data_IF_148257334049
#
_entry.id   IF_148257334049
#
_cell.length_a   1.000
_cell.length_b   1.000
_cell.length_c   1.000
_cell.angle_alpha   90.00
_cell.angle_beta   90.00
_cell.angle_gamma   90.00
#
_symmetry.space_group_name_H-M   'P 1'
#
loop_
_entity.id
_entity.type
_entity.pdbx_description
1 polymer ?
#
# COMPACT_ATOMS: atom_id res chain seq x y z
N UNK A 1 -30.60 -19.76 12.50
CA UNK A 1 -29.68 -20.36 13.61
C UNK A 1 -28.80 -21.47 13.71
N UNK A 2 -27.76 -21.35 13.69
CA UNK A 2 -26.20 -21.87 13.39
C UNK A 2 -26.68 -22.78 14.95
N UNK A 3 -26.09 -23.93 14.29
CA UNK A 3 -25.92 -25.38 15.36
C UNK A 3 -24.27 -25.24 15.51
N UNK A 4 -24.13 -25.75 16.59
CA UNK A 4 -22.90 -25.77 16.84
C UNK A 4 -22.34 -26.89 16.45
N UNK A 5 -22.49 -27.62 15.88
CA UNK A 5 -22.07 -28.51 14.53
C UNK A 5 -21.73 -28.05 13.45
N UNK A 6 -22.23 -26.89 13.02
CA UNK A 6 -22.09 -26.21 11.48
C UNK A 6 -21.01 -25.07 11.80
N UNK A 7 -20.40 -24.78 13.08
CA UNK A 7 -19.35 -23.63 13.22
C UNK A 7 -18.08 -24.11 12.15
N UNK A 8 -17.04 -22.83 12.27
CA UNK A 8 -16.33 -23.30 11.43
C UNK A 8 -15.23 -24.05 12.07
N UNK A 9 -15.11 -24.26 13.27
CA UNK A 9 -14.41 -24.97 14.62
C UNK A 9 -14.54 -26.23 14.18
N UNK A 10 -15.75 -26.87 14.39
CA UNK A 10 -16.55 -27.85 14.56
C UNK A 10 -16.95 -28.97 13.28
N UNK A 11 -17.08 -28.07 12.16
CA UNK A 11 -17.64 -28.80 10.91
C UNK A 11 -17.02 -29.52 10.24
N UNK A 12 -15.40 -30.24 10.97
CA UNK A 12 -14.75 -31.16 10.74
C UNK A 12 -14.83 -32.38 11.30
N UNK A 13 -15.87 -32.16 12.43
CA UNK A 13 -15.75 -33.59 13.46
C UNK A 13 -16.26 -34.17 13.12
N UNK A 14 -16.63 -35.82 13.60
CA UNK A 14 -16.96 -36.84 13.10
C UNK A 14 -18.21 -36.44 13.86
N UNK A 15 -19.51 -37.08 13.17
CA UNK A 15 -20.98 -36.92 13.98
C UNK A 15 -20.93 -37.72 15.47
N UNK A 16 -20.19 -38.49 15.55
CA UNK A 16 -20.28 -39.02 17.43
C UNK A 16 -19.32 -37.70 18.14
N UNK A 17 -18.61 -37.51 17.87
CA UNK A 17 -17.44 -36.51 18.30
C UNK A 17 -18.64 -35.13 18.57
N UNK A 18 -19.28 -34.67 17.75
CA UNK A 18 -20.15 -33.47 17.46
C UNK A 18 -21.33 -33.67 18.57
N UNK A 19 -22.05 -34.87 18.68
CA UNK A 19 -22.96 -35.25 19.66
C UNK A 19 -22.09 -34.95 21.20
N UNK A 20 -21.09 -35.14 21.53
CA UNK A 20 -20.55 -34.75 22.61
C UNK A 20 -20.34 -33.75 22.81
N UNK A 21 -19.87 -33.18 22.08
CA UNK A 21 -19.87 -31.43 22.12
C UNK A 21 -21.31 -30.92 22.57
N UNK A 22 -22.28 -31.06 21.80
CA UNK A 22 -23.58 -31.24 21.87
C UNK A 22 -24.01 -30.87 23.36
N UNK A 23 -23.48 -31.94 23.97
CA UNK A 23 -24.11 -32.48 25.62
C UNK A 23 -23.48 -31.66 26.36
N UNK A 24 -22.10 -30.79 25.73
CA UNK A 24 -21.64 -30.30 26.66
C UNK A 24 -21.73 -28.95 26.71
N UNK A 25 -22.46 -28.37 25.86
CA UNK A 25 -22.97 -27.14 25.65
C UNK A 25 -23.77 -26.50 26.12
N UNK A 26 -23.52 -25.64 26.93
CA UNK A 26 -24.95 -25.06 27.75
C UNK A 26 -24.92 -23.42 26.91
N UNK A 27 -26.20 -22.96 26.80
CA UNK A 27 -26.48 -22.12 25.79
C UNK A 27 -27.08 -20.97 26.51
N UNK A 28 -26.16 -19.73 26.37
CA UNK A 28 -26.31 -18.33 27.16
C UNK A 28 -26.54 -17.40 26.30
N UNK A 29 -27.47 -16.60 26.93
CA UNK A 29 -27.63 -15.14 26.37
C UNK A 29 -27.56 -14.02 26.88
N UNK A 30 -27.33 -12.87 26.24
CA UNK A 30 -26.46 -11.74 26.20
C UNK A 30 -27.60 -10.57 26.04
N UNK A 31 -27.69 -9.40 26.52
CA UNK A 31 -28.54 -8.72 25.65
C UNK A 31 -27.83 -7.24 25.12
N UNK A 32 -28.00 -6.74 24.36
CA UNK A 32 -27.46 -5.55 23.59
C UNK A 32 -26.43 -5.03 24.78
N UNK A 33 -24.61 -4.57 24.62
CA UNK A 33 -23.98 -4.19 25.60
C UNK A 33 -23.78 -4.63 26.31
N UNK A 34 -23.95 -6.22 27.00
CA UNK A 34 -23.71 -6.74 27.53
C UNK A 34 -22.14 -7.13 27.63
N UNK A 35 -21.65 -7.16 29.02
CA UNK A 35 -20.37 -7.74 28.98
C UNK A 35 -20.14 -9.33 29.33
N UNK A 36 -19.86 -9.95 28.21
CA UNK A 36 -19.72 -11.16 28.11
C UNK A 36 -18.32 -11.98 29.42
N UNK A 37 -17.16 -11.11 29.08
CA UNK A 37 -16.05 -11.47 30.20
C UNK A 37 -15.48 -10.51 29.95
N UNK A 38 -14.36 -9.80 31.29
CA UNK A 38 -13.55 -8.58 30.86
C UNK A 38 -12.06 -9.27 30.79
N UNK A 39 -10.99 -8.92 30.55
CA UNK A 39 -9.68 -8.40 30.12
C UNK A 39 -9.41 -8.85 31.52
N UNK A 40 -8.03 -10.05 31.65
CA UNK A 40 -7.55 -9.95 32.51
C UNK A 40 -8.79 -10.86 33.66
N UNK A 41 -9.75 -11.51 33.09
CA UNK A 41 -10.88 -12.30 34.30
C UNK A 41 -9.63 -13.81 33.72
N UNK A 42 -10.20 -15.03 34.60
CA UNK A 42 -9.89 -16.11 34.06
C UNK A 42 -10.52 -16.97 33.05
N UNK A 43 -10.02 -17.44 32.68
CA UNK A 43 -10.73 -18.12 31.15
C UNK A 43 -11.52 -19.89 31.77
N UNK A 44 -12.67 -19.25 32.00
CA UNK A 44 -13.56 -20.42 32.40
C UNK A 44 -13.96 -21.30 31.47
N UNK A 45 -13.78 -21.28 29.94
CA UNK A 45 -14.60 -21.86 29.03
C UNK A 45 -14.60 -21.25 27.73
N UNK A 46 -14.96 -21.56 26.64
CA UNK A 46 -14.83 -20.79 25.76
C UNK A 46 -16.59 -20.83 24.77
N UNK A 47 -16.62 -20.11 23.94
CA UNK A 47 -17.48 -19.18 23.62
C UNK A 47 -18.05 -19.60 22.06
N UNK A 48 -19.04 -19.99 21.59
CA UNK A 48 -19.57 -19.83 19.70
C UNK A 48 -20.81 -19.48 20.12
N UNK A 49 -20.80 -18.95 19.03
CA UNK A 49 -22.03 -17.94 18.74
C UNK A 49 -22.68 -18.29 17.64
N UNK A 50 -24.07 -18.38 18.45
CA UNK A 50 -25.29 -19.51 17.52
C UNK A 50 -25.98 -18.23 17.07
N UNK A 51 -26.06 -16.66 17.50
CA UNK A 51 -27.16 -15.74 16.90
C UNK A 51 -26.43 -14.39 17.64
N UNK A 52 -26.35 -13.63 16.97
CA UNK A 52 -26.38 -12.14 17.26
C UNK A 52 -24.52 -11.85 16.77
N UNK A 53 -23.57 -10.89 17.26
CA UNK A 53 -22.81 -10.22 17.03
C UNK A 53 -22.09 -9.88 18.31
N UNK A 54 -20.31 -10.25 18.76
CA UNK A 54 -19.98 -10.16 19.81
C UNK A 54 -18.51 -9.01 19.61
N UNK A 55 -18.40 -8.19 19.85
CA UNK A 55 -17.25 -7.65 19.77
C UNK A 55 -16.13 -7.72 20.79
N UNK A 56 -14.71 -7.78 20.28
CA UNK A 56 -13.48 -7.94 21.19
C UNK A 56 -12.54 -6.60 21.07
N UNK A 57 -12.60 -6.11 22.26
CA UNK A 57 -12.09 -5.12 22.43
C UNK A 57 -10.89 -5.11 23.80
N UNK A 58 -9.75 -4.55 23.40
CA UNK A 58 -8.62 -4.57 24.76
C UNK A 58 -8.06 -3.35 25.14
N UNK A 59 -7.84 -2.87 25.85
CA UNK A 59 -7.34 -1.55 26.70
C UNK A 59 -6.20 -1.17 26.78
N UNK A 60 -6.20 0.13 25.95
CA UNK A 60 -4.98 0.63 25.23
C UNK A 60 -4.34 2.13 26.49
N UNK A 61 -3.27 2.30 26.67
CA UNK A 61 -2.67 3.12 27.96
C UNK A 61 -3.43 4.76 27.63
N UNK A 62 -4.17 4.99 28.52
CA UNK A 62 -4.74 6.12 29.37
C UNK A 62 -6.38 5.85 28.93
N UNK A 63 -6.52 4.34 28.80
CA UNK A 63 -8.14 4.68 29.03
C UNK A 63 -9.10 4.49 28.27
N UNK A 64 -8.04 4.11 26.44
CA UNK A 64 -9.48 4.16 25.37
C UNK A 64 -9.60 2.71 24.92
N UNK A 65 -10.16 2.19 24.77
CA UNK A 65 -10.26 0.60 24.29
C UNK A 65 -10.00 0.94 22.49
N UNK A 66 -9.23 -0.34 22.32
CA UNK A 66 -9.53 -0.47 20.83
C UNK A 66 -10.33 -1.51 20.40
N UNK A 67 -11.02 -1.56 19.48
CA UNK A 67 -11.80 -3.15 18.68
C UNK A 67 -10.93 -4.17 18.26
N UNK A 68 -10.50 -5.09 18.56
CA UNK A 68 -9.50 -5.77 17.82
C UNK A 68 -10.36 -6.40 17.01
N UNK A 69 -11.69 -7.09 16.92
CA UNK A 69 -12.67 -7.69 15.97
C UNK A 69 -13.79 -7.71 16.12
N UNK A 70 -15.12 -8.09 15.58
CA UNK A 70 -16.07 -8.71 15.73
C UNK A 70 -16.14 -9.36 15.21
N UNK A 71 -16.72 -10.85 15.94
CA UNK A 71 -17.32 -11.64 15.58
C UNK A 71 -18.87 -12.21 15.65
N UNK A 72 -19.40 -13.13 14.60
CA UNK A 72 -20.32 -13.03 13.84
C UNK A 72 -21.28 -14.73 14.01
N UNK A 73 -22.55 -15.23 13.89
CA UNK A 73 -23.11 -16.66 13.89
C UNK A 73 -21.78 -17.70 13.39
N UNK A 74 -21.82 -18.73 14.20
CA UNK A 74 -20.67 -19.55 13.69
C UNK A 74 -19.39 -19.62 13.77
N UNK A 75 -19.02 -18.03 14.61
CA UNK A 75 -17.77 -17.61 15.12
C UNK A 75 -17.40 -18.12 16.32
N UNK A 76 -16.15 -18.08 17.33
CA UNK A 76 -15.90 -19.38 18.24
C UNK A 76 -15.11 -17.85 18.93
N UNK A 77 -14.90 -17.78 20.50
CA UNK A 77 -13.91 -16.67 21.25
C UNK A 77 -14.28 -16.94 22.47
N UNK A 78 -12.41 -16.71 22.81
CA UNK A 78 -12.22 -16.96 24.74
C UNK A 78 -11.13 -18.30 25.00
N UNK A 79 -11.43 -19.06 23.63
CA UNK A 79 -10.63 -19.90 23.79
C UNK A 79 -9.21 -19.79 24.11
N UNK A 80 -8.51 -18.90 23.70
CA UNK A 80 -6.74 -18.70 23.77
C UNK A 80 -6.97 -18.85 25.63
N UNK A 81 -7.54 -18.17 26.33
CA UNK A 81 -7.08 -18.48 27.27
C UNK A 81 -7.28 -19.76 28.19
N UNK A 82 -8.19 -20.54 27.22
CA UNK A 82 -8.59 -21.97 27.71
C UNK A 82 -7.26 -22.65 27.57
N UNK A 83 -6.53 -22.55 26.23
CA UNK A 83 -5.80 -23.43 25.58
C UNK A 83 -3.95 -23.07 26.17
N UNK A 84 -4.03 -21.86 26.65
CA UNK A 84 -2.43 -21.41 26.91
C UNK A 84 -2.61 -21.36 28.36
N UNK A 85 -3.58 -21.76 29.78
CA UNK A 85 -3.89 -21.12 30.67
C UNK A 85 -3.20 -20.32 30.79
N UNK A 86 -3.87 -19.18 30.66
CA UNK A 86 -3.71 -17.60 30.98
C UNK A 86 -4.77 -16.56 31.44
N UNK A 87 -5.21 -15.50 31.60
CA UNK A 87 -6.01 -15.09 31.59
C UNK A 87 -6.82 -14.39 30.16
N UNK A 88 -8.04 -13.97 30.28
CA UNK A 88 -8.77 -13.56 28.68
C UNK A 88 -7.88 -11.98 28.44
N UNK A 89 -7.54 -12.25 26.78
CA UNK A 89 -6.91 -11.60 26.55
C UNK A 89 -7.14 -10.27 26.08
N UNK A 90 -8.94 -10.07 26.24
CA UNK A 90 -9.59 -9.17 26.06
C UNK A 90 -11.26 -9.20 26.37
N UNK A 91 -11.92 -7.94 26.37
CA UNK A 91 -13.20 -8.23 26.71
C UNK A 91 -13.41 -8.13 25.45
N UNK A 92 -15.01 -9.28 26.08
CA UNK A 92 -16.27 -9.52 25.06
C UNK A 92 -17.94 -8.59 25.41
N UNK A 93 -18.35 -8.38 24.74
CA UNK A 93 -19.35 -7.65 24.48
C UNK A 93 -20.51 -8.10 23.15
N UNK A 94 -21.41 -8.37 23.93
CA UNK A 94 -22.88 -8.81 22.91
C UNK A 94 -22.76 -6.60 22.14
N UNK A 95 -22.64 -7.18 20.82
CA UNK A 95 -22.87 -5.82 20.20
C UNK A 95 -24.60 -6.12 19.81
N UNK A 96 -24.82 -6.47 19.65
CA UNK A 96 -27.26 -6.79 19.92
C UNK A 96 -27.56 -8.22 21.05
N UNK A 97 -28.18 -8.36 20.66
CA UNK A 97 -29.06 -9.86 21.44
C UNK A 97 -28.38 -10.82 21.18
N UNK A 98 -27.60 -11.59 21.98
CA UNK A 98 -26.37 -12.83 21.15
C UNK A 98 -26.88 -13.71 22.22
N UNK A 99 -27.08 -15.05 21.47
CA UNK A 99 -26.87 -16.60 22.03
C UNK A 99 -25.85 -16.99 21.50
N UNK A 100 -25.23 -17.48 22.95
CA UNK A 100 -23.87 -18.49 22.70
C UNK A 100 -24.49 -20.28 23.05
N UNK A 101 -23.36 -20.54 22.74
CA UNK A 101 -22.86 -21.88 23.08
C UNK A 101 -22.06 -21.79 24.03
N UNK A 102 -21.64 -22.19 25.83
CA UNK A 102 -20.45 -22.22 26.24
C UNK A 102 -19.90 -23.98 26.69
N UNK A 103 -19.17 -23.86 26.44
CA UNK A 103 -18.16 -24.75 26.74
C UNK A 103 -17.50 -24.69 28.09
N UNK A 104 -17.67 -25.42 28.59
CA UNK A 104 -16.31 -25.04 30.07
C UNK A 104 -15.25 -26.12 29.73
N UNK A 105 -13.97 -24.91 30.27
CA UNK A 105 -12.70 -25.47 30.21
C UNK A 105 -12.40 -26.78 30.40
N UNK A 106 -12.82 -27.34 31.08
CA UNK A 106 -12.20 -28.57 31.52
C UNK A 106 -12.89 -29.80 30.44
N UNK A 107 -14.07 -29.54 30.01
CA UNK A 107 -14.78 -30.15 28.94
C UNK A 107 -14.01 -30.13 27.93
N UNK A 108 -13.78 -29.09 27.58
CA UNK A 108 -13.09 -28.81 26.23
C UNK A 108 -11.68 -29.18 25.95
N UNK A 109 -10.90 -29.14 27.53
CA UNK A 109 -9.48 -29.99 27.41
C UNK A 109 -9.72 -31.46 26.98
N UNK A 110 -10.62 -31.99 27.82
CA UNK A 110 -11.11 -33.24 28.39
C UNK A 110 -11.24 -33.66 26.25
N UNK A 111 -11.88 -32.96 25.84
CA UNK A 111 -12.32 -33.63 24.24
C UNK A 111 -11.02 -33.17 23.42
N UNK A 112 -10.28 -32.10 23.45
CA UNK A 112 -8.64 -31.56 22.89
C UNK A 112 -7.93 -33.01 23.06
N UNK A 113 -7.76 -33.67 24.05
CA UNK A 113 -7.16 -34.31 24.67
C UNK A 113 -7.82 -35.79 24.06
N UNK A 114 -8.46 -36.05 23.41
CA UNK A 114 -9.65 -37.64 22.98
C UNK A 114 -9.58 -37.02 21.69
N UNK A 115 -9.35 -35.81 21.15
CA UNK A 115 -9.70 -35.54 19.86
C UNK A 115 -8.64 -34.98 18.81
N UNK A 116 -7.73 -35.39 18.44
CA UNK A 116 -6.37 -35.24 17.40
C UNK A 116 -7.26 -34.38 16.59
N UNK A 117 -8.00 -34.61 15.51
CA UNK A 117 -8.79 -33.73 14.38
C UNK A 117 -9.07 -32.20 15.44
N UNK A 118 -9.39 -32.17 16.45
CA UNK A 118 -10.15 -30.75 16.87
C UNK A 118 -8.69 -29.98 17.29
N UNK A 119 -7.85 -30.74 18.01
CA UNK A 119 -6.19 -30.09 18.32
C UNK A 119 -5.77 -29.07 17.15
N UNK A 120 -6.07 -30.26 15.96
CA UNK A 120 -5.46 -29.62 14.91
C UNK A 120 -6.11 -28.56 14.45
N UNK A 121 -7.53 -28.71 14.06
CA UNK A 121 -8.38 -27.63 13.77
C UNK A 121 -8.34 -26.08 14.49
N UNK A 122 -8.10 -26.32 15.78
CA UNK A 122 -7.36 -24.77 16.79
C UNK A 122 -6.36 -24.45 16.07
N UNK A 123 -5.13 -25.17 15.87
CA UNK A 123 -3.82 -25.04 15.30
C UNK A 123 -4.03 -24.04 14.16
N UNK A 124 -5.00 -24.57 13.32
CA UNK A 124 -5.38 -24.16 11.93
C UNK A 124 -5.69 -22.51 11.98
N UNK A 125 -7.16 -22.75 13.08
CA UNK A 125 -7.74 -21.67 13.15
C UNK A 125 -6.80 -20.42 13.49
N UNK A 126 -6.04 -20.58 14.70
CA UNK A 126 -5.39 -19.72 15.45
C UNK A 126 -3.90 -19.12 14.38
N UNK A 127 -3.67 -20.31 13.43
CA UNK A 127 -2.75 -19.68 12.73
C UNK A 127 -3.38 -19.19 11.45
N UNK A 128 -4.71 -19.40 10.75
CA UNK A 128 -5.46 -18.30 9.94
C UNK A 128 -5.62 -16.47 10.83
N UNK A 129 -6.04 -16.65 11.70
CA UNK A 129 -6.11 -15.51 12.50
C UNK A 129 -4.88 -14.92 12.67
N UNK A 130 -3.61 -15.35 13.19
CA UNK A 130 -2.43 -14.97 13.22
C UNK A 130 -2.23 -13.94 11.40
N UNK A 131 -2.17 -15.08 10.83
CA UNK A 131 -1.77 -14.39 9.70
C UNK A 131 -3.04 -12.97 9.08
N UNK A 132 -4.00 -13.08 9.26
CA UNK A 132 -4.98 -12.24 9.42
C UNK A 132 -4.45 -10.86 10.14
N UNK A 133 -3.95 -11.20 11.09
CA UNK A 133 -3.66 -10.20 12.01
C UNK A 133 -2.48 -9.32 11.81
N UNK A 134 -1.11 -10.29 11.15
CA UNK A 134 0.06 -9.66 10.84
C UNK A 134 -0.49 -8.86 9.64
N UNK A 135 -1.22 -9.28 8.67
CA UNK A 135 -1.50 -8.26 7.13
C UNK A 135 -2.08 -7.17 8.05
N UNK A 136 -3.18 -7.05 8.53
CA UNK A 136 -3.96 -5.57 9.19
C UNK A 136 -2.15 -4.90 9.94
N UNK A 137 -1.78 -5.57 11.01
CA UNK A 137 -1.01 -4.75 11.39
C UNK A 137 0.32 -4.04 10.70
N UNK A 138 0.81 -4.78 9.87
CA UNK A 138 2.12 -4.39 8.65
C UNK A 138 1.41 -3.45 8.65
N UNK A 139 0.03 -3.58 7.62
CA UNK A 139 -0.41 -2.16 6.94
C UNK A 139 -0.76 -1.07 7.47
N UNK A 140 -0.98 -1.25 9.18
CA UNK A 140 -1.52 0.60 9.76
C UNK A 140 0.17 0.63 10.15
N UNK A 141 0.97 -0.24 10.22
CA UNK A 141 2.40 0.48 10.92
C UNK A 141 2.98 0.75 9.74
N UNK A 142 3.01 0.09 8.34
CA UNK A 142 3.10 1.23 7.37
C UNK A 142 2.71 2.69 6.75
N UNK A 143 1.44 2.62 7.23
CA UNK A 143 0.65 3.98 7.08
C UNK A 143 0.94 4.79 8.28
N UNK A 144 0.88 4.25 9.54
CA UNK A 144 1.47 5.51 10.53
C UNK A 144 2.83 5.88 10.57
N UNK A 145 3.58 5.05 9.76
CA UNK A 145 4.92 5.76 9.30
C UNK A 145 5.14 6.40 7.92
N UNK A 146 4.41 6.00 7.40
CA UNK A 146 4.05 7.08 6.25
C UNK A 146 3.39 8.41 6.20
N UNK A 147 2.40 8.57 7.54
CA UNK A 147 1.93 9.82 8.28
C UNK A 147 3.23 10.49 8.85
N UNK A 148 3.92 9.51 9.66
CA UNK A 148 4.70 10.20 10.59
C UNK A 148 6.18 10.68 9.75
N UNK A 149 6.77 10.42 8.60
CA UNK A 149 7.04 10.85 7.64
C UNK A 149 6.51 12.22 6.55
N UNK A 150 5.52 12.54 6.31
CA UNK A 150 4.87 13.66 5.99
C UNK A 150 5.17 14.79 7.24
N UNK A 151 4.31 14.25 8.18
CA UNK A 151 4.57 14.67 9.44
C UNK A 151 6.15 15.71 9.93
N UNK A 152 7.02 14.63 9.59
CA UNK A 152 8.23 15.28 9.85
C UNK A 152 8.52 16.40 8.34
N UNK A 153 8.19 16.09 7.28
CA UNK A 153 8.93 16.96 5.93
C UNK A 153 7.75 18.08 6.09
N UNK A 154 6.36 18.40 6.42
CA UNK A 154 4.77 19.26 6.79
C UNK A 154 5.62 20.44 5.84
N UNK A 155 6.92 20.99 7.28
CA UNK A 155 7.52 22.18 6.78
C UNK A 155 8.04 22.30 5.16
N UNK A 156 8.54 21.78 5.14
CA UNK A 156 9.28 21.60 3.49
C UNK A 156 8.30 21.63 2.67
N UNK A 157 7.08 20.82 2.82
CA UNK A 157 5.84 20.41 1.79
C UNK A 157 5.13 21.90 1.92
N UNK A 158 4.94 22.92 2.87
CA UNK A 158 4.06 24.17 2.77
C UNK A 158 5.50 24.97 2.31
N UNK A 159 6.39 25.13 2.53
CA UNK A 159 7.40 26.11 1.97
C UNK A 159 7.24 25.58 0.32
N UNK A 160 7.39 24.64 -0.17
CA UNK A 160 7.01 24.29 -1.58
C UNK A 160 5.78 24.57 -2.31
N UNK A 161 4.53 24.35 -1.31
CA UNK A 161 3.70 24.99 -2.07
C UNK A 161 3.47 26.10 -1.97
N UNK A 162 3.62 27.12 -0.64
CA UNK A 162 3.78 28.40 -0.27
C UNK A 162 4.17 29.30 -1.95
N UNK A 163 5.80 28.86 -2.60
CA UNK A 163 5.94 29.11 -3.97
C UNK A 163 5.33 29.30 -5.14
N UNK A 164 4.88 28.13 -5.43
CA UNK A 164 3.51 28.40 -6.49
C UNK A 164 2.53 29.66 -6.33
N UNK A 165 1.88 29.49 -4.71
CA UNK A 165 0.70 30.29 -4.73
C UNK A 165 0.99 31.48 -4.56
N UNK A 166 2.34 31.82 -4.35
CA UNK A 166 3.01 33.51 -4.26
C UNK A 166 3.28 33.63 -5.87
N UNK A 167 3.14 32.99 -6.66
CA UNK A 167 3.63 33.38 -8.00
C UNK A 167 2.28 33.29 -8.61
N UNK A 168 1.55 32.64 -8.18
CA UNK A 168 -0.21 32.56 -8.91
C UNK A 168 -0.89 34.51 -8.12
N UNK A 169 -0.84 34.39 -7.13
CA UNK A 169 -0.75 35.81 -6.31
C UNK A 169 -0.62 37.32 -7.16
N UNK A 170 0.95 36.97 -7.36
CA UNK A 170 1.49 37.83 -8.33
C UNK A 170 1.22 37.75 -9.77
N UNK A 171 0.76 36.82 -10.51
CA UNK A 171 0.76 37.19 -11.55
C UNK A 171 -1.09 37.39 -12.07
N UNK A 172 -1.20 37.19 -11.07
CA UNK A 172 -2.91 37.69 -10.94
C UNK A 172 -3.13 39.70 -10.95
N UNK A 173 -2.21 39.62 -9.86
CA UNK A 173 -1.85 41.38 -9.81
C UNK A 173 -1.61 42.02 -10.78
N UNK A 174 -0.55 41.14 -11.24
CA UNK A 174 0.09 41.78 -12.21
C UNK A 174 -1.07 42.44 -13.61
N UNK A 175 -1.23 41.06 -14.03
CA UNK A 175 -2.66 41.04 -15.34
C UNK A 175 -3.85 42.29 -14.75
N UNK A 176 -3.79 42.04 -13.80
CA UNK A 176 -5.14 43.42 -13.29
C UNK A 176 -5.01 45.45 -12.94
N UNK A 177 -3.47 45.36 -13.88
CA UNK A 177 -2.83 46.49 -13.40
C UNK A 177 -3.18 46.92 -15.34
N UNK A 178 -3.56 48.32 -15.55
CA UNK A 178 -4.02 49.12 -16.43
C UNK A 178 -3.03 49.43 -17.79
N UNK A 179 -1.81 48.97 -17.09
CA UNK A 179 -0.61 48.94 -18.13
C UNK A 179 -0.66 47.68 -18.54
N UNK A 180 -1.05 46.79 -17.88
CA UNK A 180 -0.92 45.45 -19.05
C UNK A 180 -1.54 44.87 -20.09
N UNK A 181 -0.80 44.81 -21.46
CA UNK A 181 -1.14 44.63 -22.43
C UNK A 181 -1.94 42.98 -22.82
N UNK A 182 -2.95 42.83 -23.94
CA UNK A 182 -3.44 41.70 -23.87
C UNK A 182 -2.90 40.57 -23.82
N UNK A 183 -1.30 40.59 -24.77
CA UNK A 183 -0.36 39.40 -24.69
C UNK A 183 0.26 39.47 -23.35
N UNK A 184 0.56 39.95 -22.52
CA UNK A 184 0.58 40.35 -21.04
C UNK A 184 -0.32 39.50 -20.08
N UNK A 185 -1.06 39.62 -20.41
CA UNK A 185 -2.63 39.34 -19.77
C UNK A 185 -2.30 37.99 -20.33
N UNK A 186 -2.58 37.13 -21.37
CA UNK A 186 -2.13 35.66 -21.52
C UNK A 186 -1.02 35.21 -20.84
N UNK A 187 0.08 35.98 -21.27
CA UNK A 187 1.11 35.38 -19.97
C UNK A 187 1.41 34.94 -18.87
N UNK A 188 0.57 35.88 -18.18
CA UNK A 188 0.11 35.94 -16.89
C UNK A 188 -0.66 34.85 -16.31
N UNK A 189 -1.61 34.55 -17.69
CA UNK A 189 -2.93 33.19 -17.24
C UNK A 189 -2.28 32.16 -17.69
N UNK A 190 -1.14 31.66 -18.68
CA UNK A 190 -0.31 30.28 -18.92
C UNK A 190 0.47 29.82 -17.81
N UNK A 191 1.02 31.72 -16.71
CA UNK A 191 2.18 30.92 -15.59
C UNK A 191 1.09 30.85 -14.48
N UNK A 192 -0.50 31.14 -14.53
CA UNK A 192 -0.98 31.05 -12.67
C UNK A 192 -1.46 29.11 -13.96
N UNK A 193 -2.25 29.24 -14.77
CA UNK A 193 -2.55 27.73 -14.97
C UNK A 193 -1.02 26.92 -14.55
N UNK A 194 0.22 26.97 -15.01
CA UNK A 194 1.30 26.19 -14.71
C UNK A 194 1.44 25.92 -13.23
N UNK A 195 1.14 26.75 -12.61
CA UNK A 195 1.48 27.03 -10.81
C UNK A 195 0.39 25.71 -10.72
N UNK A 196 -0.81 25.95 -10.81
CA UNK A 196 -1.79 25.32 -10.61
C UNK A 196 -1.74 23.68 -11.18
N UNK A 197 -1.23 23.32 -11.97
CA UNK A 197 -1.26 21.98 -12.18
C UNK A 197 -0.23 21.26 -11.17
N UNK A 198 0.88 22.31 -10.92
CA UNK A 198 2.17 22.11 -10.17
C UNK A 198 1.64 21.81 -8.95
N UNK A 199 0.80 22.56 -8.28
CA UNK A 199 0.21 22.07 -6.78
C UNK A 199 -0.98 20.98 -7.11
N UNK A 200 -1.19 21.17 -8.28
CA UNK A 200 -1.89 19.83 -8.07
C UNK A 200 -1.33 18.76 -8.52
N UNK A 201 -0.26 18.52 -9.15
CA UNK A 201 0.79 17.34 -9.08
C UNK A 201 1.22 17.12 -7.67
N UNK A 202 1.53 17.75 -7.12
CA UNK A 202 2.02 17.49 -5.75
C UNK A 202 1.30 17.28 -4.84
N UNK A 203 0.01 17.57 -4.76
CA UNK A 203 -1.66 17.03 -3.97
C UNK A 203 -1.42 15.67 -4.46
N UNK A 204 -1.61 15.69 -5.64
CA UNK A 204 -1.32 13.94 -5.60
C UNK A 204 -0.48 12.75 -5.32
N UNK A 205 0.58 13.33 -5.61
CA UNK A 205 1.61 12.55 -5.14
C UNK A 205 1.72 12.56 -3.57
N UNK A 206 1.25 13.58 -2.99
CA UNK A 206 1.02 13.51 -1.49
C UNK A 206 0.16 12.01 -1.37
N UNK A 207 -1.19 12.42 -2.10
CA UNK A 207 -2.32 11.47 -1.13
C UNK A 207 -2.07 10.10 -1.70
N UNK A 208 -0.85 9.90 -2.77
CA UNK A 208 -0.93 8.58 -3.41
C UNK A 208 -0.31 8.20 -2.04
N UNK A 209 1.47 8.77 -1.61
CA UNK A 209 1.84 8.45 -0.85
C UNK A 209 1.39 7.93 0.46
N UNK A 210 0.41 9.01 0.90
CA UNK A 210 -0.14 8.59 2.46
C UNK A 210 -0.92 7.40 2.14
N UNK A 211 -1.54 7.29 1.10
CA UNK A 211 -2.61 6.02 1.15
C UNK A 211 -2.22 4.83 0.60
N UNK A 212 -1.10 4.86 0.45
CA UNK A 212 -0.11 3.35 -0.34
C UNK A 212 -1.08 2.76 -1.33
N UNK A 213 -0.69 1.60 -1.47
CA UNK A 213 -1.47 1.02 -2.55
C UNK A 213 -2.69 0.33 -2.22
N UNK A 214 -3.87 1.13 -2.29
CA UNK A 214 -5.09 0.51 -1.75
C UNK A 214 -5.54 0.09 -2.84
N UNK A 215 -5.56 0.39 -4.03
CA UNK A 215 -5.97 0.05 -5.38
C UNK A 215 -5.58 -1.46 -5.40
N UNK A 216 -6.85 -2.69 -5.72
CA UNK A 216 -5.99 -3.62 -6.01
C UNK A 216 -4.64 -3.60 -7.02
N UNK A 217 -3.75 -4.13 -6.76
CA UNK A 217 -2.58 -4.75 -8.10
C UNK A 217 -2.91 -5.39 -8.45
N UNK A 218 -3.61 -5.10 -9.77
CA UNK A 218 -3.79 -6.56 -11.02
C UNK A 218 -2.99 -5.93 -11.85
N UNK A 219 -2.14 -6.96 -12.00
CA UNK A 219 -1.09 -7.46 -13.04
C UNK A 219 -2.02 -7.95 -14.41
N UNK A 220 -1.93 -7.14 -15.71
CA UNK A 220 -2.10 -7.49 -16.96
C UNK A 220 -1.29 -8.12 -17.64
N UNK A 221 -1.56 -9.62 -18.62
CA UNK A 221 -0.57 -10.02 -19.50
C UNK A 221 -0.86 -9.04 -21.10
N UNK A 222 0.64 -8.32 -21.07
CA UNK A 222 0.42 -7.57 -22.35
C UNK A 222 1.46 -7.55 -22.89
N UNK A 223 1.87 -7.06 -24.28
CA UNK A 223 3.04 -6.87 -24.91
C UNK A 223 3.51 -5.67 -24.64
N UNK A 224 5.01 -6.03 -24.54
CA UNK A 224 6.00 -4.82 -23.43
C UNK A 224 6.25 -4.09 -24.27
N UNK A 225 6.26 -4.13 -25.62
CA UNK A 225 6.70 -3.51 -26.85
C UNK A 225 6.33 -2.38 -27.06
N UNK A 226 4.49 -2.83 -27.07
CA UNK A 226 3.43 -1.82 -27.24
C UNK A 226 3.32 -0.75 -26.35
N UNK A 227 3.51 -1.58 -25.38
CA UNK A 227 2.85 -0.48 -23.95
C UNK A 227 4.41 0.22 -23.94
N UNK A 228 5.37 0.09 -24.02
CA UNK A 228 6.46 1.23 -24.72
C UNK A 228 6.84 1.96 -25.50
N UNK A 229 6.12 1.66 -26.97
CA UNK A 229 6.04 2.31 -27.88
C UNK A 229 4.92 3.33 -27.55
N UNK A 230 3.62 2.92 -26.65
CA UNK A 230 2.49 3.67 -26.39
C UNK A 230 3.11 4.66 -25.60
N UNK A 231 3.94 4.35 -24.57
CA UNK A 231 4.48 5.49 -23.75
C UNK A 231 5.43 6.56 -24.14
N UNK A 232 6.42 6.03 -25.28
CA UNK A 232 6.73 7.12 -25.94
C UNK A 232 5.92 8.32 -27.18
N UNK A 233 5.11 7.55 -27.33
CA UNK A 233 4.22 8.48 -27.81
C UNK A 233 3.64 9.36 -27.32
N UNK A 234 3.11 9.21 -26.29
CA UNK A 234 2.38 9.80 -25.50
C UNK A 234 3.57 11.29 -25.21
N UNK A 235 4.71 10.63 -24.82
CA UNK A 235 5.51 11.61 -23.93
C UNK A 235 6.39 12.65 -25.08
N UNK A 236 6.36 12.19 -25.87
CA UNK A 236 7.24 12.76 -27.07
C UNK A 236 6.78 14.22 -27.45
N UNK A 237 5.41 14.71 -27.62
CA UNK A 237 5.36 16.17 -27.88
C UNK A 237 5.76 16.91 -26.68
N UNK A 238 5.68 16.61 -25.34
CA UNK A 238 5.70 17.24 -24.71
C UNK A 238 7.34 17.96 -24.43
N UNK A 239 8.05 16.67 -24.39
CA UNK A 239 9.34 16.93 -23.88
C UNK A 239 9.84 17.42 -25.57
N UNK A 240 9.76 17.88 -26.62
CA UNK A 240 10.19 18.34 -27.61
C UNK A 240 9.92 19.66 -27.27
N UNK A 241 8.99 20.88 -26.61
CA UNK A 241 9.01 21.80 -26.63
C UNK A 241 9.92 22.21 -25.63
N UNK A 242 10.82 21.49 -24.61
CA UNK A 242 11.94 21.60 -23.97
C UNK A 242 13.12 21.20 -24.69
N UNK A 243 12.86 21.03 -26.12
CA UNK A 243 14.19 20.71 -27.08
C UNK A 243 14.89 19.52 -26.03
N UNK A 244 14.07 18.37 -25.66
CA UNK A 244 14.68 17.16 -25.57
C UNK A 244 13.97 16.19 -26.91
N UNK A 245 15.28 15.32 -27.29
CA UNK A 245 14.89 14.23 -27.76
C UNK A 245 14.82 13.06 -27.18
N UNK A 246 14.05 11.50 -27.42
CA UNK A 246 13.56 10.28 -27.57
C UNK A 246 14.69 9.33 -28.39
N UNK A 247 15.48 8.92 -27.90
CA UNK A 247 15.87 7.88 -29.24
C UNK A 247 16.15 6.41 -28.63
N UNK A 248 16.02 5.83 -29.52
CA UNK A 248 15.57 4.03 -29.02
C UNK A 248 17.31 3.62 -29.35
N UNK A 249 18.06 2.91 -27.98
CA UNK A 249 19.49 2.23 -28.38
C UNK A 249 19.45 0.76 -29.20
N UNK A 250 18.16 0.53 -28.67
CA UNK A 250 17.63 -1.08 -29.69
C UNK A 250 16.12 -0.73 -28.81
N UNK A 251 15.16 -1.72 -30.15
CA UNK A 251 13.82 -1.77 -30.10
C UNK A 251 13.25 -2.58 -29.08
N UNK A 252 12.30 -2.72 -28.25
CA UNK A 252 11.87 -2.83 -27.07
C UNK A 252 11.57 -4.22 -27.38
N UNK A 253 11.49 -5.32 -26.48
CA UNK A 253 11.41 -6.96 -26.60
C UNK A 253 9.93 -6.89 -27.09
N UNK A 254 9.67 -7.69 -27.98
CA UNK A 254 8.35 -8.32 -28.29
C UNK A 254 8.18 -9.53 -27.17
N UNK A 255 7.89 -9.43 -26.11
CA UNK A 255 7.70 -10.46 -25.15
C UNK A 255 6.12 -9.70 -24.22
N UNK A 256 5.11 -11.07 -24.28
CA UNK A 256 4.83 -10.93 -23.10
C UNK A 256 5.29 -10.74 -21.71
N UNK A 257 4.44 -9.80 -20.56
CA UNK A 257 4.80 -10.03 -19.51
C UNK A 257 3.71 -9.48 -18.58
N UNK A 258 3.31 -9.47 -17.32
CA UNK A 258 2.65 -8.92 -16.39
C UNK A 258 3.06 -7.71 -15.66
N UNK A 259 2.61 -6.67 -16.10
CA UNK A 259 2.51 -5.53 -15.82
C UNK A 259 1.58 -4.74 -15.40
N UNK A 260 1.03 -3.44 -14.81
CA UNK A 260 0.07 -2.42 -14.41
C UNK A 260 0.43 -1.72 -15.14
N UNK A 261 0.10 -1.35 -16.24
CA UNK A 261 0.45 -0.02 -17.25
C UNK A 261 0.48 1.12 -16.66
N UNK A 262 -1.17 1.34 -15.85
CA UNK A 262 -1.17 3.04 -15.45
C UNK A 262 -0.10 3.24 -14.34
N UNK A 263 0.49 2.06 -13.71
CA UNK A 263 1.18 2.45 -13.03
C UNK A 263 2.88 2.21 -13.76
N UNK A 264 3.14 1.22 -14.51
CA UNK A 264 4.22 1.26 -15.29
C UNK A 264 4.37 2.97 -16.02
N UNK A 265 3.38 3.00 -16.61
CA UNK A 265 3.45 4.33 -17.52
C UNK A 265 4.41 5.51 -15.92
N UNK A 266 3.64 5.59 -14.86
CA UNK A 266 4.22 6.67 -14.14
C UNK A 266 5.66 6.82 -13.96
N UNK A 267 5.86 5.44 -14.13
CA UNK A 267 7.31 4.88 -13.34
C UNK A 267 8.16 5.96 -14.77
N UNK A 268 7.69 5.52 -15.75
CA UNK A 268 8.62 6.43 -17.19
C UNK A 268 8.19 7.75 -17.27
N UNK A 269 6.53 7.98 -16.70
CA UNK A 269 6.93 9.76 -16.65
C UNK A 269 7.83 10.20 -15.95
N UNK A 270 8.07 9.83 -14.72
CA UNK A 270 8.83 10.20 -13.53
C UNK A 270 10.12 10.48 -13.76
N UNK A 271 10.81 9.47 -14.62
CA UNK A 271 11.89 9.47 -15.16
C UNK A 271 12.25 10.16 -16.24
N UNK A 272 11.35 10.28 -17.21
CA UNK A 272 11.55 10.99 -18.40
C UNK A 272 11.40 12.38 -17.50
N UNK A 273 10.84 12.73 -16.78
CA UNK A 273 10.30 14.14 -16.36
C UNK A 273 11.83 14.45 -15.38
N UNK A 274 12.54 13.86 -14.96
CA UNK A 274 13.63 13.89 -14.32
C UNK A 274 14.86 13.97 -15.47
N UNK A 275 14.87 13.00 -16.02
CA UNK A 275 15.88 13.74 -16.84
C UNK A 275 16.18 14.64 -17.94
N UNK A 276 14.62 15.22 -18.32
CA UNK A 276 14.15 16.27 -18.77
C UNK A 276 14.54 17.67 -17.88
N UNK A 277 14.11 17.68 -16.65
CA UNK A 277 14.81 18.58 -15.85
C UNK A 277 16.40 18.74 -15.66
N UNK A 278 17.19 17.35 -15.61
CA UNK A 278 18.70 18.05 -15.36
C UNK A 278 19.12 18.24 -17.16
N UNK A 279 18.53 18.38 -17.83
CA UNK A 279 18.74 19.15 -19.26
C UNK A 279 17.84 20.78 -19.52
N UNK A 280 18.26 21.28 -18.99
CA UNK A 280 17.41 22.91 -19.55
C UNK A 280 17.68 23.36 -20.70
N UNK A 281 18.69 23.20 -20.96
CA UNK A 281 19.51 23.79 -22.30
C UNK A 281 19.19 22.62 -23.52
N UNK A 282 17.73 21.30 -23.36
CA UNK A 282 17.82 20.66 -24.32
C UNK A 282 19.01 19.38 -24.35
N UNK A 283 18.75 18.57 -25.11
CA UNK A 283 19.28 17.43 -24.68
C UNK A 283 18.99 15.83 -25.39
N UNK A 284 19.23 14.37 -25.51
CA UNK A 284 18.71 13.81 -25.41
C UNK A 284 18.91 12.38 -24.29
N UNK A 285 17.62 11.73 -24.28
CA UNK A 285 17.23 11.10 -23.53
C UNK A 285 17.31 9.39 -24.51
N UNK A 286 18.11 8.51 -24.35
CA UNK A 286 18.37 7.09 -24.93
C UNK A 286 17.58 6.45 -23.59
N UNK A 287 16.92 5.32 -24.69
CA UNK A 287 16.14 4.01 -23.91
C UNK A 287 16.86 2.62 -24.66
N UNK A 288 17.60 2.21 -23.19
CA UNK A 288 17.57 0.66 -23.76
C UNK A 288 16.95 -0.47 -23.08
N UNK A 289 16.77 -1.77 -23.40
CA UNK A 289 16.39 -2.68 -23.49
C UNK A 289 17.23 -3.79 -23.28
N UNK A 290 17.03 -4.57 -22.63
CA UNK A 290 17.79 -6.15 -22.07
C UNK A 290 17.13 -7.50 -21.40
N UNK A 291 17.06 -8.25 -22.17
CA UNK A 291 16.81 -9.67 -21.78
C UNK A 291 18.13 -10.40 -20.48
N UNK A 292 17.87 -10.68 -19.45
CA UNK A 292 18.83 -11.00 -19.14
C UNK A 292 18.30 -12.11 -17.81
N UNK A 293 18.62 -13.72 -18.19
CA UNK A 293 17.36 -14.62 -17.59
C UNK A 293 16.41 -14.42 -17.76
N UNK A 294 15.56 -14.53 -16.31
CA UNK A 294 14.35 -13.79 -16.34
C UNK A 294 14.13 -12.67 -15.65
N UNK A 295 15.16 -11.64 -16.13
CA UNK A 295 14.31 -10.13 -16.05
C UNK A 295 14.92 -9.28 -17.12
N UNK A 296 13.85 -8.60 -17.69
CA UNK A 296 13.38 -7.38 -18.52
C UNK A 296 13.69 -6.11 -17.76
N UNK A 297 15.03 -5.71 -18.18
CA UNK A 297 15.97 -4.69 -18.07
C UNK A 297 15.75 -3.26 -19.00
N UNK A 298 15.19 -2.06 -18.57
CA UNK A 298 14.75 -0.86 -19.00
C UNK A 298 15.75 0.28 -18.43
N UNK A 299 16.74 0.52 -19.38
CA UNK A 299 17.58 1.72 -18.95
C UNK A 299 16.57 3.06 -19.90
N UNK A 300 16.87 4.15 -18.77
CA UNK A 300 16.30 5.57 -19.01
C UNK A 300 17.87 6.50 -18.76
N UNK A 301 18.57 6.43 -20.13
CA UNK A 301 19.98 7.89 -20.26
C UNK A 301 19.45 8.89 -20.52
N UNK A 302 19.81 10.07 -19.38
CA UNK A 302 20.15 11.22 -20.16
C UNK A 302 21.18 11.93 -20.56
N UNK A 303 21.57 12.95 -20.95
CA UNK A 303 22.79 13.78 -21.39
C UNK A 303 23.17 14.88 -20.32
N UNK A 304 22.35 14.85 -19.56
CA UNK A 304 22.49 15.99 -18.00
C UNK A 304 23.52 15.99 -17.74
N UNK A 305 23.06 16.55 -16.44
CA UNK A 305 24.26 16.98 -15.27
C UNK A 305 25.00 15.87 -14.50
N UNK A 306 23.76 15.00 -14.35
CA UNK A 306 24.21 13.63 -13.89
C UNK A 306 23.76 13.59 -12.40
N UNK A 307 24.22 12.52 -11.27
CA UNK A 307 23.64 12.44 -9.73
C UNK A 307 24.35 12.80 -9.30
N UNK A 308 24.40 13.43 -8.03
CA UNK A 308 25.18 14.48 -7.24
C UNK A 308 25.60 13.03 -6.34
N UNK A 309 27.24 13.48 -5.81
CA UNK A 309 27.44 12.20 -5.14
C UNK A 309 26.78 12.20 -3.60
N UNK A 310 26.27 13.47 -2.69
CA UNK A 310 25.52 13.83 -2.06
C UNK A 310 24.03 12.72 -1.87
N UNK A 311 23.42 12.21 -3.17
CA UNK A 311 22.42 12.10 -3.57
C UNK A 311 22.79 10.28 -3.58
N UNK A 312 23.52 9.84 -3.99
CA UNK A 312 23.69 8.13 -4.64
C UNK A 312 22.82 7.37 -3.69
N UNK A 313 22.92 7.65 -2.22
CA UNK A 313 22.24 6.94 -1.15
C UNK A 313 20.90 6.61 -0.84
N UNK A 314 20.69 8.11 -1.44
CA UNK A 314 19.10 8.52 -0.97
C UNK A 314 18.74 8.74 -1.77
N UNK A 315 18.75 8.74 -3.27
CA UNK A 315 17.82 8.94 -4.39
C UNK A 315 16.56 8.21 -4.52
N UNK A 316 16.30 7.81 -3.63
CA UNK A 316 15.28 6.81 -3.56
C UNK A 316 14.61 6.69 -2.38
N UNK A 317 14.86 7.44 -1.62
CA UNK A 317 14.37 7.84 -0.47
C UNK A 317 12.77 8.77 -0.31
N UNK A 318 12.25 8.74 0.42
CA UNK A 318 11.05 9.82 -0.20
C UNK A 318 11.54 11.21 0.71
N UNK A 319 11.22 12.33 0.04
CA UNK A 319 11.45 13.84 -0.40
C UNK A 319 12.84 13.99 0.21
N UNK A 320 13.54 12.99 -0.66
CA UNK A 320 14.87 13.45 -1.07
C UNK A 320 15.30 14.46 -2.01
N UNK A 321 15.71 15.47 -1.99
CA UNK A 321 15.49 16.97 -2.95
C UNK A 321 17.18 17.37 -3.12
N UNK A 322 17.75 17.59 -4.03
CA UNK A 322 18.76 18.42 -4.26
C UNK A 322 19.14 19.47 -5.35
N UNK A 323 18.98 20.48 -5.54
CA UNK A 323 19.38 21.53 -6.38
C UNK A 323 18.26 21.45 -7.28
N UNK A 324 16.93 21.13 -7.34
CA UNK A 324 15.78 21.24 -7.67
C UNK A 324 15.01 21.96 -6.67
N UNK A 325 14.67 23.30 -7.58
CA UNK A 325 13.86 24.59 -6.87
C UNK A 325 12.25 24.12 -6.86
N UNK A 326 11.79 23.22 -7.68
CA UNK A 326 10.05 22.44 -7.78
C UNK A 326 9.88 20.75 -7.77
N UNK A 327 10.80 20.01 -6.71
CA UNK A 327 10.44 18.74 -6.83
C UNK A 327 9.62 18.30 -5.19
N UNK A 328 9.11 17.85 -4.88
CA UNK A 328 8.58 17.17 -3.79
C UNK A 328 9.44 15.66 -3.39
N UNK A 329 10.66 15.83 -4.02
CA UNK A 329 10.97 14.33 -3.94
C UNK A 329 10.55 13.05 -4.28
N UNK A 330 9.69 12.54 -3.98
CA UNK A 330 8.20 11.78 -3.76
C UNK A 330 8.74 10.90 -4.99
N UNK A 331 8.64 11.18 -6.29
CA UNK A 331 8.88 10.65 -7.49
C UNK A 331 9.37 9.67 -7.71
N UNK A 332 11.03 9.53 -6.95
CA UNK A 332 11.78 8.55 -7.16
C UNK A 332 11.12 7.43 -6.03
N UNK A 333 11.13 7.94 -5.33
CA UNK A 333 10.22 6.73 -4.09
C UNK A 333 9.29 6.16 -4.30
N UNK A 334 8.22 6.42 -5.42
CA UNK A 334 7.00 5.77 -6.04
C UNK A 334 7.71 5.25 -6.83
N UNK A 335 8.24 5.08 -7.87
CA UNK A 335 9.00 4.55 -8.90
C UNK A 335 10.02 3.51 -8.09
N UNK A 336 10.41 3.36 -6.91
CA UNK A 336 10.76 2.45 -6.15
C UNK A 336 9.80 1.74 -5.97
N UNK A 337 8.93 1.96 -4.98
CA UNK A 337 7.80 1.07 -5.11
C UNK A 337 7.26 0.45 -6.06
N UNK A 338 6.64 1.25 -7.04
CA UNK A 338 5.92 0.52 -8.06
C UNK A 338 6.44 -0.37 -8.52
N UNK A 339 8.10 -0.35 -9.01
CA UNK A 339 9.03 -1.57 -9.48
C UNK A 339 8.92 -2.82 -8.59
N UNK A 340 9.13 -2.50 -6.81
CA UNK A 340 8.87 -3.49 -6.02
C UNK A 340 7.35 -4.16 -5.74
N UNK A 341 6.67 -3.58 -6.44
CA UNK A 341 5.19 -4.15 -6.41
C UNK A 341 5.04 -4.85 -7.76
N UNK A 342 6.15 -4.76 -8.95
CA UNK A 342 5.74 -5.93 -9.99
C UNK A 342 7.10 -6.63 -9.97
N UNK A 343 7.60 -6.72 -8.37
CA UNK A 343 8.60 -8.15 -8.45
C UNK A 343 9.87 -7.77 -8.37
N UNK A 344 10.16 -6.49 -9.04
CA UNK A 344 11.43 -5.93 -9.91
C UNK A 344 12.54 -5.14 -9.07
N UNK A 345 13.57 -4.74 -9.59
CA UNK A 345 14.11 -3.86 -8.67
C UNK A 345 14.50 -2.43 -9.46
N UNK A 346 15.08 -1.18 -9.06
CA UNK A 346 15.16 -0.37 -9.49
C UNK A 346 16.39 0.55 -9.40
N UNK A 347 17.35 1.12 -9.88
CA UNK A 347 19.13 1.10 -9.56
C UNK A 347 19.11 2.82 -10.82
N UNK A 348 19.99 3.55 -10.08
CA UNK A 348 20.51 4.60 -10.70
C UNK A 348 22.49 5.06 -10.65
N UNK A 349 22.98 5.46 -12.14
CA UNK A 349 24.20 5.91 -12.27
C UNK A 349 24.42 6.85 -12.49
N UNK A 350 25.41 7.41 -12.37
CA UNK A 350 26.59 8.20 -13.49
C UNK A 350 26.87 7.28 -14.51
N UNK A 351 26.60 8.09 -15.78
CA UNK A 351 26.92 7.55 -17.26
C UNK A 351 28.58 7.47 -17.60
N UNK A 352 29.26 7.00 -17.77
CA UNK A 352 30.06 7.29 -18.18
C UNK A 352 30.87 8.51 -19.03
N UNK A 353 29.69 8.66 -19.90
CA UNK A 353 29.89 9.90 -20.92
C UNK A 353 29.29 11.20 -20.46
N UNK A 354 28.95 10.88 -19.14
CA UNK A 354 28.00 12.42 -18.62
C UNK A 354 26.62 12.05 -18.78
N UNK A 355 25.69 12.56 -18.30
CA UNK A 355 24.20 12.39 -17.27
C UNK A 355 23.72 11.18 -16.56
N UNK A 356 23.18 10.77 -16.01
CA UNK A 356 22.65 9.77 -15.45
C UNK A 356 22.11 8.89 -16.63
N UNK A 357 21.63 7.60 -16.03
CA UNK A 357 21.33 6.17 -16.16
C UNK A 357 20.26 5.79 -15.15
N UNK A 358 18.95 5.89 -15.18
CA UNK A 358 17.97 5.38 -14.29
C UNK A 358 17.33 4.27 -15.05
N UNK A 359 17.49 3.12 -13.88
CA UNK A 359 16.89 1.78 -14.89
C UNK A 359 16.70 0.98 -13.80
N UNK A 360 15.06 0.38 -14.23
CA UNK A 360 14.60 -0.98 -13.46
C UNK A 360 14.60 -2.44 -14.43
N UNK A 361 14.17 -3.49 -13.43
CA UNK A 361 14.48 -4.39 -13.60
C UNK A 361 12.86 -5.12 -13.29
N UNK A 362 12.58 -5.42 -14.32
CA UNK A 362 10.93 -6.38 -13.97
C UNK A 362 11.22 -7.96 -14.52
N UNK A 363 10.34 -8.63 -13.68
CA UNK A 363 10.30 -10.06 -13.97
C UNK A 363 9.93 -10.61 -15.21
N UNK A 364 10.44 -11.74 -16.09
CA UNK A 364 9.27 -11.91 -17.15
C UNK A 364 9.19 -13.92 -16.87
N UNK A 365 7.93 -13.87 -17.23
CA UNK A 365 7.36 -15.17 -17.43
C UNK A 365 8.50 -16.22 -18.05
N UNK A 366 9.06 -16.97 -17.15
CA UNK A 366 9.58 -17.74 -18.83
C UNK A 366 8.75 -18.65 -19.59
N UNK A 367 8.92 -18.14 -20.92
CA UNK A 367 7.96 -19.10 -22.07
C UNK A 367 7.21 -20.25 -21.51
N UNK A 368 5.98 -20.21 -21.85
CA UNK A 368 4.98 -21.64 -21.59
C UNK A 368 5.54 -22.27 -22.47
N UNK A 369 6.48 -23.49 -22.12
CA UNK A 369 6.12 -24.60 -22.95
C UNK A 369 5.11 -25.47 -23.31
#
# INVERSE_FOLDING_TARGET
>A
VTQLESSRLFIELPPNEAAVLKTLAHERKFAAGEVIFREGEVGDGMYVIAEGAVQISSKISFGDSCVLSLFHEGDHFGEMAVLDDDTRSATAIAQEPTRVYFIERMDLLHIIDKTPRLALAFVREISRRLREFNHHYIRDVLESERLALVGRFAGSIVHDLKTPLNIIGLSAELSCRSTATPEMRIQYKERINKQVDRISNMVNELLEFTRGSQTSFILARMSYADFVRQVITEFRPEIATKGVTIQLENDPPDILTKINPPRLTRVFHNLIVNATDAMPNGGTITLRFQLKGSELITEIRDTGKGIAPEMKDRLFQAFATYGKANGTGLGLSICKKIILDHQGRIFAQNAATGGAVFGFAIPIEPPTT
#
